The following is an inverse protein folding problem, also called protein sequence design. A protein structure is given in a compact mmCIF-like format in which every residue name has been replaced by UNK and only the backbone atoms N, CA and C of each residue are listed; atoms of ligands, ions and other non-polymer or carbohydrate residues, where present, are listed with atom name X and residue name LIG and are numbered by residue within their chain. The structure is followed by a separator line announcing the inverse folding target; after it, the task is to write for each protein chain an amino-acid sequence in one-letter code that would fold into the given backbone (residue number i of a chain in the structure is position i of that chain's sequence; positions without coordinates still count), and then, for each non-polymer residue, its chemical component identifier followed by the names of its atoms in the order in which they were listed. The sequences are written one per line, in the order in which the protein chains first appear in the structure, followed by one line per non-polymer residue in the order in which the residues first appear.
data_IF_828928642158
#
_entry.id   IF_828928642158
#
_cell.length_a   1.000
_cell.length_b   1.000
_cell.length_c   1.000
_cell.angle_alpha   90.00
_cell.angle_beta   90.00
_cell.angle_gamma   90.00
#
_symmetry.space_group_name_H-M   'P 1'
#
loop_
_entity.id
_entity.type
_entity.pdbx_description
1 polymer ?
#
# COMPACT_ATOMS: atom_id res chain seq x y z
N UNK A 1 17.53 4.92 -13.04
CA UNK A 1 15.79 4.20 -13.74
C UNK A 1 15.80 3.14 -12.24
N UNK A 2 16.83 2.36 -11.80
CA UNK A 2 16.18 1.45 -11.17
C UNK A 2 15.62 1.59 -9.68
N UNK A 3 15.65 2.71 -9.50
CA UNK A 3 14.41 3.10 -8.05
C UNK A 3 13.44 2.80 -8.55
N UNK A 4 12.79 3.51 -9.74
CA UNK A 4 11.56 3.84 -10.52
C UNK A 4 10.86 2.80 -10.78
N UNK A 5 11.62 1.92 -12.13
CA UNK A 5 11.08 0.41 -12.04
C UNK A 5 10.89 -0.16 -10.92
N UNK A 6 11.63 -0.57 -9.73
CA UNK A 6 10.91 -1.09 -8.40
C UNK A 6 9.73 -0.76 -8.03
N UNK A 7 9.83 0.98 -7.76
CA UNK A 7 8.90 1.59 -6.89
C UNK A 7 7.76 1.52 -7.56
N UNK A 8 7.59 1.30 -8.88
CA UNK A 8 6.57 0.90 -9.84
C UNK A 8 5.65 -0.22 -9.71
N UNK A 9 6.86 -1.26 -10.09
CA UNK A 9 6.78 -2.40 -9.56
C UNK A 9 6.24 -3.14 -8.34
N UNK A 10 6.79 -2.40 -7.17
CA UNK A 10 5.93 -3.03 -5.53
C UNK A 10 4.28 -2.04 -5.39
N UNK A 11 3.89 -1.10 -6.22
CA UNK A 11 2.72 -0.46 -6.70
C UNK A 11 2.08 -1.41 -7.17
N UNK A 12 2.26 -1.19 -8.62
CA UNK A 12 1.42 -2.09 -9.46
C UNK A 12 1.23 -3.89 -9.12
N UNK A 13 2.04 -4.36 -8.72
CA UNK A 13 1.83 -5.49 -7.85
C UNK A 13 0.83 -5.77 -7.09
N UNK A 14 1.08 -4.59 -5.70
CA UNK A 14 0.01 -4.99 -4.81
C UNK A 14 -1.38 -4.53 -5.65
N UNK A 15 -1.85 -3.61 -6.14
CA UNK A 15 -3.32 -2.90 -7.23
C UNK A 15 -3.51 -4.85 -8.06
N UNK A 16 -2.31 -5.18 -8.91
CA UNK A 16 -2.62 -6.27 -9.49
C UNK A 16 -3.15 -7.69 -8.90
N UNK A 17 -2.74 -7.74 -8.01
CA UNK A 17 -3.16 -8.97 -6.44
C UNK A 17 -4.50 -8.75 -6.16
N UNK A 18 -5.51 -7.89 -6.03
CA UNK A 18 -6.33 -7.50 -5.78
C UNK A 18 -7.17 -7.68 -6.67
N UNK A 19 -6.90 -7.03 -7.85
CA UNK A 19 -7.47 -7.61 -9.26
C UNK A 19 -7.80 -8.91 -9.26
N UNK A 20 -6.93 -9.67 -9.26
CA UNK A 20 -6.91 -11.11 -9.40
C UNK A 20 -7.99 -11.97 -8.46
N UNK A 21 -7.90 -11.56 -7.47
CA UNK A 21 -9.22 -12.05 -6.19
C UNK A 21 -10.39 -10.99 -6.95
N UNK A 22 -10.74 -9.93 -7.59
CA UNK A 22 -11.91 -9.33 -7.87
C UNK A 22 -12.22 -10.16 -9.08
N UNK A 23 -11.23 -10.09 -10.44
CA UNK A 23 -11.99 -11.05 -11.32
C UNK A 23 -12.06 -12.67 -11.07
N UNK A 24 -11.38 -13.21 -10.54
CA UNK A 24 -11.78 -14.23 -9.70
C UNK A 24 -13.30 -14.37 -8.95
N UNK A 25 -13.30 -13.55 -8.69
CA UNK A 25 -14.84 -13.57 -7.86
C UNK A 25 -15.63 -13.36 -8.89
N UNK A 26 -15.68 -13.26 -10.07
CA UNK A 26 -16.91 -13.29 -11.28
C UNK A 26 -17.00 -15.08 -11.63
N UNK A 27 -16.69 -15.51 -11.33
CA UNK A 27 -16.55 -16.63 -11.69
C UNK A 27 -17.95 -17.15 -10.53
N UNK A 28 -18.05 -16.73 -9.61
CA UNK A 28 -19.44 -17.49 -8.40
C UNK A 28 -20.41 -16.89 -8.85
N UNK A 29 -20.86 -16.62 -9.59
CA UNK A 29 -22.37 -16.25 -10.42
C UNK A 29 -22.65 -14.52 -10.61
N UNK A 30 -23.92 -14.31 -10.73
CA UNK A 30 -24.25 -12.54 -10.83
C UNK A 30 -24.49 -12.30 -9.99
N UNK A 31 -24.81 -12.68 -8.93
CA UNK A 31 -24.94 -11.74 -7.51
C UNK A 31 -23.63 -11.68 -6.86
N UNK A 32 -22.92 -12.88 -6.54
CA UNK A 32 -21.65 -12.89 -6.61
C UNK A 32 -20.71 -11.56 -7.17
N UNK A 33 -20.66 -11.49 -8.47
CA UNK A 33 -20.56 -10.88 -9.22
C UNK A 33 -20.35 -9.11 -8.86
N UNK A 34 -21.69 -8.94 -8.70
CA UNK A 34 -22.01 -7.51 -8.24
C UNK A 34 -22.18 -6.77 -6.72
N UNK A 35 -22.20 -8.11 -5.73
CA UNK A 35 -21.30 -7.82 -4.78
C UNK A 35 -19.99 -7.80 -4.62
N UNK A 36 -18.91 -8.27 -5.29
CA UNK A 36 -17.80 -8.38 -5.57
C UNK A 36 -17.43 -7.24 -5.74
N UNK A 37 -17.96 -5.99 -7.08
CA UNK A 37 -18.46 -5.17 -7.53
C UNK A 37 -17.76 -3.91 -6.88
N UNK A 38 -19.04 -4.30 -5.72
CA UNK A 38 -19.70 -2.90 -4.91
C UNK A 38 -18.46 -3.02 -3.92
N UNK A 39 -18.19 -3.90 -3.33
CA UNK A 39 -16.89 -4.18 -2.21
C UNK A 39 -15.59 -4.07 -2.59
N UNK A 40 -15.42 -4.07 -3.86
CA UNK A 40 -14.38 -3.46 -4.36
C UNK A 40 -14.16 -1.90 -4.66
N UNK A 41 -14.96 -1.51 -5.14
CA UNK A 41 -15.06 -0.02 -5.76
C UNK A 41 -15.59 0.67 -4.44
N UNK A 42 -16.43 0.40 -3.38
CA UNK A 42 -16.44 0.87 -1.81
C UNK A 42 -14.91 0.78 -1.25
N UNK A 43 -14.04 -0.05 -1.42
CA UNK A 43 -12.59 -0.22 -0.73
C UNK A 43 -11.71 0.86 -1.66
N UNK A 44 -11.87 1.09 -2.99
CA UNK A 44 -11.03 2.22 -3.44
C UNK A 44 -10.98 3.68 -3.06
N UNK A 45 -12.79 3.49 -2.92
CA UNK A 45 -13.28 5.23 -2.87
C UNK A 45 -12.52 5.47 -1.20
N UNK A 46 -12.80 4.55 -0.28
CA UNK A 46 -12.60 4.81 1.23
C UNK A 46 -11.00 4.72 1.76
N UNK A 47 -9.93 4.14 0.73
CA UNK A 47 -8.31 3.94 0.75
C UNK A 47 -7.77 5.60 -0.18
N UNK A 48 -8.66 5.72 -0.80
CA UNK A 48 -7.72 7.60 -1.43
C UNK A 48 -7.62 8.38 -0.17
N UNK A 49 -7.87 8.31 1.02
CA UNK A 49 -7.70 9.14 2.19
C UNK A 49 -6.50 8.36 2.69
N UNK A 50 -5.68 7.19 2.80
CA UNK A 50 -5.06 6.28 3.13
C UNK A 50 -3.59 6.68 2.10
N UNK A 51 -4.06 6.43 0.73
CA UNK A 51 -3.57 6.99 -0.51
C UNK A 51 -2.85 8.96 -0.31
N UNK A 52 -3.35 9.12 -0.01
CA UNK A 52 -2.88 10.69 0.33
C UNK A 52 -1.87 10.80 0.95
N UNK A 53 -2.33 9.92 2.29
CA UNK A 53 -1.51 9.91 3.77
C UNK A 53 0.26 9.63 3.56
N UNK A 54 -0.06 8.05 2.65
CA UNK A 54 1.28 7.35 1.85
C UNK A 54 2.45 8.56 1.16
N UNK A 55 1.63 9.42 -0.10
CA UNK A 55 2.48 9.92 -0.93
C UNK A 55 3.09 11.18 -0.16
N UNK A 56 2.51 11.82 1.35
CA UNK A 56 2.94 12.67 2.23
C UNK A 56 3.83 12.08 3.34
N UNK A 57 3.80 10.93 3.51
CA UNK A 57 4.56 10.18 4.43
C UNK A 57 6.20 9.94 3.70
N UNK A 58 5.94 9.44 2.51
CA UNK A 58 7.24 9.55 0.86
C UNK A 58 7.91 10.63 1.08
N UNK A 59 6.94 11.61 0.94
CA UNK A 59 7.60 12.86 0.39
C UNK A 59 8.30 13.51 1.60
N UNK A 60 7.58 13.54 3.10
CA UNK A 60 7.88 14.26 4.03
C UNK A 60 9.53 13.24 4.62
N UNK A 61 9.31 11.99 4.53
CA UNK A 61 10.52 11.02 4.85
C UNK A 61 11.84 11.25 3.93
N UNK A 62 11.20 10.98 2.52
CA UNK A 62 12.80 10.86 1.60
C UNK A 62 13.73 12.81 1.77
N UNK A 63 12.58 13.53 1.85
CA UNK A 63 13.14 15.28 1.99
C UNK A 63 14.11 15.28 3.42
N UNK A 64 12.90 14.39 4.75
CA UNK A 64 13.89 14.82 5.97
C UNK A 64 15.51 13.44 5.67
N UNK A 65 15.27 12.48 5.02
CA UNK A 65 16.47 11.67 4.84
C UNK A 65 17.86 12.92 4.03
N UNK A 66 16.87 12.97 2.98
CA UNK A 66 18.03 14.37 2.25
C UNK A 66 18.72 15.17 2.89
N UNK A 67 17.91 15.60 3.58
CA UNK A 67 18.35 17.12 4.94
C UNK A 67 19.66 16.44 5.69
N UNK A 68 19.41 15.22 6.31
CA UNK A 68 20.37 14.57 7.12
C UNK A 68 19.80 14.58 7.93
N UNK A 69 18.62 14.78 8.78
CA UNK A 69 17.32 15.08 9.70
C UNK A 69 17.01 13.47 9.86
N UNK A 70 17.87 12.34 10.93
CA UNK A 70 17.44 11.25 11.12
C UNK A 70 15.68 10.99 12.10
N UNK A 71 16.03 11.75 12.86
CA UNK A 71 14.54 12.23 13.94
C UNK A 71 13.71 12.96 13.29
N UNK A 72 13.83 13.63 12.17
CA UNK A 72 12.64 13.91 11.60
C UNK A 72 11.72 13.19 10.25
N UNK A 73 13.01 12.07 10.10
CA UNK A 73 12.41 10.92 9.26
C UNK A 73 11.78 9.88 9.85
N UNK A 74 12.23 9.55 11.26
CA UNK A 74 11.53 8.71 12.40
C UNK A 74 10.34 9.28 12.44
N UNK A 75 10.26 9.91 13.43
CA UNK A 75 8.75 10.67 13.27
C UNK A 75 7.91 11.12 12.14
N UNK A 76 8.61 11.24 10.89
CA UNK A 76 7.63 11.60 10.17
C UNK A 76 6.79 9.96 9.47
N UNK A 77 7.91 8.97 9.59
CA UNK A 77 7.20 7.68 9.72
C UNK A 77 5.93 7.27 10.19
N UNK A 78 6.24 7.65 11.60
CA UNK A 78 5.77 6.94 12.71
C UNK A 78 4.12 7.91 12.76
N UNK A 79 4.13 8.94 12.49
CA UNK A 79 3.22 9.93 12.55
C UNK A 79 2.17 9.72 11.32
N UNK A 80 2.79 9.08 9.72
CA UNK A 80 2.16 8.78 8.88
C UNK A 80 1.31 7.31 9.29
N UNK A 81 2.23 6.06 9.93
CA UNK A 81 1.06 5.13 10.43
C UNK A 81 0.12 5.30 11.04
N UNK A 82 0.21 6.27 12.14
CA UNK A 82 -0.80 7.05 13.44
C UNK A 82 -1.94 7.55 12.54
N UNK A 83 -1.77 8.51 11.74
CA UNK A 83 -2.94 9.04 10.75
C UNK A 83 -3.14 8.47 10.04
N UNK A 84 -2.47 7.43 9.25
CA UNK A 84 -3.18 6.22 7.88
C UNK A 84 -4.37 5.19 9.29
N UNK A 85 -3.56 4.32 10.33
CA UNK A 85 -4.89 3.33 11.11
C UNK A 85 -6.04 4.91 11.55
N UNK A 86 -5.24 5.96 12.42
CA UNK A 86 -6.47 6.78 12.88
C UNK A 86 -7.93 6.90 11.80
N UNK A 87 -7.43 7.30 10.44
CA UNK A 87 -8.12 7.94 9.36
C UNK A 87 -8.88 6.70 9.06
N UNK A 88 -8.49 5.00 8.96
CA UNK A 88 -8.65 4.08 8.45
C UNK A 88 -9.99 3.54 9.86
N UNK A 89 -10.00 3.81 11.17
CA UNK A 89 -10.86 3.72 12.34
C UNK A 89 -11.94 4.97 11.79
N UNK A 90 -11.86 5.82 11.79
CA UNK A 90 -12.91 7.04 11.33
C UNK A 90 -13.57 6.28 9.85
N UNK A 91 -13.06 5.41 8.90
CA UNK A 91 -13.75 4.93 7.75
C UNK A 91 -14.46 4.00 8.11
N UNK A 92 -14.20 3.00 8.97
CA UNK A 92 -14.49 1.38 9.11
C UNK A 92 -15.29 1.92 9.95
N UNK A 93 -15.34 2.97 10.89
CA UNK A 93 -16.77 2.96 12.44
C UNK A 93 -18.01 2.83 12.02
N UNK A 94 -18.15 3.52 10.79
CA UNK A 94 -19.66 3.94 9.84
C UNK A 94 -19.87 2.79 9.26
N UNK A 95 -19.12 2.10 8.66
CA UNK A 95 -19.42 0.76 7.90
C UNK A 95 -19.33 -0.81 9.14
N UNK A 96 -18.78 -0.75 9.89
CA UNK A 96 -18.96 -1.54 11.56
C UNK A 96 -20.36 -1.02 12.13
N UNK A 97 -20.96 0.06 12.26
CA UNK A 97 -22.15 1.05 12.92
C UNK A 97 -23.52 0.22 11.70
N UNK A 98 -23.61 0.10 10.85
CA UNK A 98 -24.28 -0.01 9.62
C UNK A 98 -24.29 -0.87 9.30
N UNK A 99 -24.18 -2.18 10.40
CA UNK A 99 -24.51 -3.56 10.14
C UNK A 99 -24.88 -4.24 8.71
N UNK A 100 -24.28 -3.73 7.85
CA UNK A 100 -24.71 -4.28 6.03
C UNK A 100 -25.24 -3.17 5.64
N UNK A 101 -26.23 -2.55 6.42
CA UNK A 101 -27.51 -1.72 5.52
C UNK A 101 -26.64 -0.46 4.26
N UNK A 102 -25.66 -0.66 4.83
CA UNK A 102 -25.11 0.92 3.54
C UNK A 102 -25.31 0.25 1.99
N UNK A 103 -25.06 -1.60 1.98
CA UNK A 103 -25.56 -1.92 0.77
C UNK A 103 -26.46 -1.61 0.07
N UNK A 104 -27.85 -1.44 0.44
CA UNK A 104 -28.79 -1.52 0.15
C UNK A 104 -29.10 -0.06 -0.83
N UNK A 105 -27.97 1.04 -0.63
CA UNK A 105 -28.15 2.07 -1.78
C UNK A 105 -27.28 1.67 -3.06
N UNK A 106 -26.89 -0.12 -2.94
CA UNK A 106 -26.04 0.14 -4.16
C UNK A 106 -26.66 -1.55 -4.90
N UNK A 107 -27.48 -2.41 -3.67
CA UNK A 107 -27.85 -3.55 -4.67
C UNK A 107 -28.94 -3.86 -4.03
N UNK A 108 -29.96 -4.60 -4.61
CA UNK A 108 -31.47 -4.88 -4.54
C UNK A 108 -31.23 -6.81 -4.09
N UNK A 109 -32.09 -6.92 -3.55
CA UNK A 109 -32.40 -8.28 -3.07
C UNK A 109 -31.53 -9.07 -1.84
N UNK A 110 -32.53 -10.07 -0.85
CA UNK A 110 -32.02 -10.30 0.19
C UNK A 110 -30.93 -10.95 -0.03
N UNK A 111 -30.11 -11.80 -1.20
CA UNK A 111 -29.28 -12.89 -1.14
C UNK A 111 -27.82 -11.45 -0.87
N UNK A 112 -27.73 -10.57 -1.93
CA UNK A 112 -26.89 -9.62 -1.86
C UNK A 112 -26.42 -9.43 -0.88
N UNK A 113 -27.66 -8.77 0.11
CA UNK A 113 -27.61 -7.99 1.74
C UNK A 113 -26.96 -9.35 2.73
N UNK A 114 -27.48 -10.41 2.75
CA UNK A 114 -26.57 -11.37 3.11
C UNK A 114 -25.31 -11.59 2.83
N UNK A 115 -24.92 -11.90 1.76
CA UNK A 115 -23.45 -11.69 0.94
C UNK A 115 -22.41 -10.90 1.47
N UNK A 116 -22.97 -9.53 1.53
CA UNK A 116 -22.17 -8.32 1.75
C UNK A 116 -22.54 -8.48 3.26
N UNK A 117 -23.05 -8.73 4.21
CA UNK A 117 -23.29 -8.67 5.42
C UNK A 117 -22.13 -9.60 5.99
N UNK A 118 -22.06 -11.10 5.48
CA UNK A 118 -21.10 -12.17 5.37
C UNK A 118 -19.46 -11.44 5.02
N UNK A 119 -19.83 -11.07 4.41
CA UNK A 119 -18.15 -10.18 3.40
C UNK A 119 -17.95 -9.13 4.27
N UNK A 120 -18.37 -7.83 5.23
CA UNK A 120 -18.22 -6.84 5.65
C UNK A 120 -17.30 -6.61 6.84
N UNK A 121 -16.85 -8.00 8.20
CA UNK A 121 -16.18 -8.41 8.65
C UNK A 121 -15.14 -8.22 8.00
N UNK A 122 -14.54 -9.08 7.08
CA UNK A 122 -13.54 -9.03 6.47
C UNK A 122 -12.80 -7.99 5.37
N UNK A 123 -13.86 -7.18 4.99
CA UNK A 123 -13.95 -5.53 4.29
C UNK A 123 -13.45 -4.94 5.55
N UNK A 124 -13.72 -4.79 6.50
CA UNK A 124 -13.22 -3.70 8.02
C UNK A 124 -11.68 -4.04 7.74
N UNK A 125 -11.51 -5.39 8.37
CA UNK A 125 -10.27 -5.46 8.17
C UNK A 125 -9.56 -5.32 7.55
N UNK A 126 -9.47 -5.54 6.25
CA UNK A 126 -8.76 -5.22 5.16
C UNK A 126 -8.22 -3.96 4.58
N UNK A 127 -9.59 -2.73 5.35
CA UNK A 127 -9.34 -1.52 5.16
C UNK A 127 -8.55 -1.20 6.19
N UNK A 128 -8.57 -1.63 7.38
CA UNK A 128 -7.43 -1.54 8.91
C UNK A 128 -6.29 -1.59 8.02
N UNK A 129 -5.80 -3.22 7.37
CA UNK A 129 -4.33 -3.55 7.20
C UNK A 129 -4.00 -2.64 6.06
N UNK A 130 -4.97 -2.54 5.05
CA UNK A 130 -4.51 -1.89 3.79
C UNK A 130 -4.03 -0.83 3.90
N UNK A 131 -4.93 0.25 5.14
CA UNK A 131 -4.57 1.56 4.90
C UNK A 131 -3.09 1.95 5.81
N UNK A 132 -2.78 0.97 6.77
CA UNK A 132 -2.04 0.71 7.20
C UNK A 132 -0.30 0.46 6.50
N UNK A 133 -0.86 -0.32 5.84
CA UNK A 133 0.12 -0.70 4.75
C UNK A 133 0.65 0.32 3.58
N UNK A 134 -0.48 0.97 3.52
CA UNK A 134 -0.48 2.17 2.49
C UNK A 134 0.40 2.91 2.89
N UNK A 135 0.49 3.59 4.35
CA UNK A 135 1.39 4.55 4.79
C UNK A 135 2.84 3.95 4.85
N UNK A 136 3.39 2.18 5.12
CA UNK A 136 4.39 1.86 5.09
C UNK A 136 5.03 1.57 3.19
N UNK A 137 4.35 1.92 2.92
CA UNK A 137 4.71 1.48 0.82
C UNK A 137 5.04 3.01 0.38
N UNK A 138 4.41 3.97 1.50
CA UNK A 138 4.69 5.47 1.25
C UNK A 138 6.08 5.65 2.01
N UNK A 139 6.44 5.38 3.31
CA UNK A 139 7.65 5.28 3.94
C UNK A 139 9.01 4.55 3.31
N UNK A 140 8.49 3.46 2.31
CA UNK A 140 9.08 2.62 1.70
C UNK A 140 10.04 3.51 0.52
N UNK A 141 8.89 3.92 -0.42
CA UNK A 141 9.22 5.09 -1.12
C UNK A 141 10.30 6.11 -1.33
N UNK A 142 9.93 6.77 0.22
CA UNK A 142 10.73 8.05 0.71
C UNK A 142 11.61 7.64 1.27
N UNK A 143 12.19 6.47 1.66
CA UNK A 143 13.36 5.88 2.02
C UNK A 143 14.38 5.08 1.18
N UNK A 144 14.22 5.08 -0.48
CA UNK A 144 14.33 4.46 -1.13
C UNK A 144 14.35 2.92 -0.70
N UNK A 145 13.89 2.01 -0.67
CA UNK A 145 13.65 0.83 0.58
C UNK A 145 12.74 -0.15 -0.13
N UNK A 146 11.95 0.55 -1.59
CA UNK A 146 10.66 -0.20 -1.94
C UNK A 146 10.93 -1.50 -2.95
N UNK A 147 12.06 -2.06 -2.97
CA UNK A 147 12.82 -4.09 -3.27
C UNK A 147 11.83 -4.46 -1.51
N UNK A 148 12.23 -3.83 -0.74
CA UNK A 148 11.46 -5.01 0.57
C UNK A 148 10.47 -4.87 0.58
N UNK A 149 9.94 -4.02 0.12
CA UNK A 149 8.27 -3.60 -0.06
C UNK A 149 7.57 -4.73 -1.26
N UNK A 150 8.50 -4.87 -2.45
CA UNK A 150 8.25 -5.44 -3.46
C UNK A 150 8.63 -6.89 -3.26
N UNK A 151 8.97 -7.09 -2.68
CA UNK A 151 9.59 -8.71 -2.33
C UNK A 151 8.53 -9.17 -1.45
N UNK A 152 8.44 -8.44 -0.17
CA UNK A 152 7.51 -8.91 0.69
C UNK A 152 6.04 -8.99 0.42
N UNK A 153 5.56 -8.17 -0.86
CA UNK A 153 4.10 -8.25 -1.49
C UNK A 153 3.83 -9.44 -1.93
N UNK A 154 5.31 -9.76 -3.09
CA UNK A 154 5.28 -11.17 -3.94
C UNK A 154 4.79 -12.25 -2.45
N UNK A 155 5.72 -12.35 -1.75
CA UNK A 155 5.53 -13.44 -0.18
C UNK A 155 4.19 -13.61 0.30
N UNK A 156 3.63 -12.15 0.66
CA UNK A 156 2.28 -12.07 1.27
C UNK A 156 0.93 -12.62 0.59
N UNK A 157 1.13 -11.71 -0.41
CA UNK A 157 -0.10 -11.49 -1.06
C UNK A 157 -0.41 -12.51 -2.68
N UNK A 158 1.05 -13.01 -3.14
CA UNK A 158 1.15 -13.86 -4.09
C UNK A 158 1.31 -15.37 -3.91
N UNK A 159 2.22 -15.74 -2.75
CA UNK A 159 2.18 -16.87 -2.66
C UNK A 159 1.51 -17.38 -1.38
N UNK A 160 0.95 -16.57 -0.35
CA UNK A 160 -0.05 -16.80 0.61
C UNK A 160 -1.26 -16.30 0.69
N UNK A 161 -1.40 -15.05 0.74
CA UNK A 161 -2.76 -14.55 0.37
C UNK A 161 -3.75 -15.11 -1.24
N UNK A 162 -3.41 -14.94 -2.05
CA UNK A 162 -3.97 -15.83 -3.43
C UNK A 162 -4.43 -17.04 -3.25
N UNK A 163 -2.98 -18.07 -2.86
CA UNK A 163 -3.39 -19.17 -2.75
C UNK A 163 -4.71 -19.65 -1.73
N UNK A 164 -4.53 -18.76 -0.30
CA UNK A 164 -5.28 -19.15 0.81
C UNK A 164 -7.11 -18.55 0.33
N UNK A 165 -7.03 -17.72 -0.51
CA UNK A 165 -8.60 -16.81 -0.93
C UNK A 165 -8.89 -18.08 -2.21
N UNK A 166 -8.11 -18.22 -2.93
CA UNK A 166 -8.74 -19.57 -3.61
C UNK A 166 -9.23 -20.83 -3.21
N UNK A 167 -8.41 -21.30 -1.80
CA UNK A 167 -8.67 -22.72 -1.40
C UNK A 167 -9.61 -22.72 -0.54
N UNK A 168 -9.83 -21.53 -0.14
CA UNK A 168 -10.96 -20.96 0.90
C UNK A 168 -12.33 -20.91 0.20
N UNK A 169 -12.18 -20.24 -0.60
CA UNK A 169 -13.39 -20.09 -1.85
C UNK A 169 -13.33 -21.29 -2.79
N UNK A 170 -12.71 -22.02 -3.50
CA UNK A 170 -13.10 -23.26 -4.16
C UNK A 170 -13.08 -24.55 -2.95
N UNK A 171 -11.94 -24.82 -2.22
CA UNK A 171 -12.02 -26.01 -1.81
C UNK A 171 -13.02 -26.24 -0.56
N UNK A 172 -13.50 -24.96 0.25
CA UNK A 172 -13.75 -25.08 1.16
C UNK A 172 -15.31 -24.35 0.98
N UNK A 173 -15.29 -24.01 -0.38
CA UNK A 173 -17.35 -23.48 -0.83
C UNK A 173 -17.19 -22.05 -0.45
N UNK A 174 -16.47 -21.38 -0.03
CA UNK A 174 -16.90 -20.18 0.94
C UNK A 174 -17.31 -18.98 -0.49
N UNK A 175 -17.34 -19.43 -1.71
CA UNK A 175 -17.08 -18.53 -2.73
C UNK A 175 -16.37 -17.32 -2.23
N UNK A 176 -17.19 -15.90 -2.27
CA UNK A 176 -16.27 -14.50 -2.67
C UNK A 176 -15.99 -14.38 -1.44
N UNK A 177 -16.86 -14.37 -0.19
CA UNK A 177 -16.16 -14.75 1.07
C UNK A 177 -14.71 -15.29 1.45
N UNK A 178 -14.36 -16.73 0.95
CA UNK A 178 -13.29 -17.29 0.59
C UNK A 178 -11.83 -15.91 0.34
N UNK A 179 -12.37 -15.35 -0.79
CA UNK A 179 -11.28 -14.37 -1.40
C UNK A 179 -11.06 -12.78 -0.54
N UNK A 180 -12.10 -12.47 0.13
CA UNK A 180 -12.06 -11.40 0.95
C UNK A 180 -11.05 -11.96 2.13
N UNK A 181 -11.31 -13.11 2.63
CA UNK A 181 -10.42 -13.70 3.65
C UNK A 181 -9.11 -13.52 3.21
N UNK A 182 -8.82 -13.98 2.00
CA UNK A 182 -7.20 -14.36 1.23
C UNK A 182 -6.81 -13.08 0.98
N UNK A 183 -7.34 -11.73 1.38
CA UNK A 183 -6.92 -10.82 0.75
C UNK A 183 -6.50 -9.83 2.47
N UNK A 184 -7.25 -10.38 3.89
CA UNK A 184 -7.28 -9.71 4.55
C UNK A 184 -5.52 -10.46 5.37
N UNK A 185 -5.54 -12.12 4.78
CA UNK A 185 -4.63 -12.52 5.50
C UNK A 185 -3.47 -11.60 4.24
N UNK A 186 -3.10 -11.58 3.46
CA UNK A 186 -1.93 -10.95 2.13
C UNK A 186 -1.98 -9.79 3.13
N UNK A 187 -2.80 -8.78 3.51
CA UNK A 187 -2.49 -7.67 3.79
C UNK A 187 -1.99 -7.06 5.17
N UNK A 188 -2.53 -8.70 5.66
CA UNK A 188 -1.95 -8.60 7.44
C UNK A 188 -0.38 -9.08 7.52
N UNK A 189 0.02 -10.12 6.61
CA UNK A 189 1.27 -10.46 6.51
C UNK A 189 2.07 -8.99 6.26
N UNK A 190 1.59 -8.69 5.42
CA UNK A 190 2.36 -7.22 4.54
C UNK A 190 2.36 -6.31 5.51
N UNK A 191 1.76 -6.08 6.38
CA UNK A 191 1.48 -4.69 7.42
C UNK A 191 2.48 -5.23 7.71
N UNK A 192 2.40 -6.37 8.64
CA UNK A 192 2.71 -7.03 9.90
C UNK A 192 4.41 -7.29 9.82
N UNK A 193 4.70 -7.14 8.57
CA UNK A 193 6.39 -7.74 8.41
C UNK A 193 7.20 -6.43 7.86
N UNK A 194 6.56 -5.53 6.97
CA UNK A 194 6.97 -4.05 6.86
C UNK A 194 6.98 -3.49 7.81
N UNK A 195 5.50 -3.50 9.32
CA UNK A 195 5.85 -2.69 10.06
C UNK A 195 7.50 -3.12 10.90
N UNK A 196 7.37 -4.63 11.28
CA UNK A 196 8.87 -4.45 11.61
C UNK A 196 9.66 -4.29 11.31
N UNK A 197 9.41 -4.29 9.67
CA UNK A 197 11.11 -3.74 9.15
C UNK A 197 11.40 -2.16 9.21
N UNK A 198 10.26 -1.49 9.19
CA UNK A 198 10.40 -0.08 9.23
C UNK A 198 11.06 0.04 10.99
N UNK A 199 10.29 -0.58 11.75
CA UNK A 199 11.18 -0.64 13.01
C UNK A 199 12.01 -0.82 13.26
N UNK A 200 12.44 -1.75 12.62
CA UNK A 200 14.21 -2.17 12.52
C UNK A 200 14.81 -1.25 12.22
N UNK A 201 14.65 0.04 10.95
CA UNK A 201 15.45 1.16 10.40
C UNK A 201 16.32 1.67 11.43
N UNK A 202 17.69 1.69 11.36
CA UNK A 202 18.96 2.83 11.81
C UNK A 202 18.71 3.82 11.11
N UNK A 203 17.93 4.43 10.94
CA UNK A 203 17.29 6.11 10.82
C UNK A 203 18.46 7.03 10.64
N UNK A 204 19.53 7.10 11.75
CA UNK A 204 20.84 7.92 11.31
C UNK A 204 22.01 7.01 10.56
N UNK A 205 21.93 5.67 10.30
CA UNK A 205 23.12 5.40 9.68
C UNK A 205 22.42 5.49 7.73
N UNK A 206 20.73 5.61 7.91
CA UNK A 206 20.40 5.76 6.80
C UNK A 206 20.58 7.06 6.08
N UNK A 207 19.98 8.16 6.80
CA UNK A 207 20.28 9.66 6.40
C UNK A 207 21.81 10.06 6.04
N UNK A 208 22.81 9.11 7.23
CA UNK A 208 24.32 9.19 6.61
C UNK A 208 24.64 8.90 5.07
N UNK A 209 23.79 7.78 4.96
CA UNK A 209 24.25 7.15 3.49
C UNK A 209 23.44 7.95 2.30
N UNK A 210 22.15 8.34 2.76
CA UNK A 210 21.61 9.09 1.66
C UNK A 210 22.23 10.67 1.12
N UNK A 211 22.72 10.72 2.46
CA UNK A 211 23.45 12.15 2.51
C UNK A 211 24.34 11.96 1.98
N UNK A 212 25.37 11.18 1.61
CA UNK A 212 26.70 10.77 0.86
C UNK A 212 26.24 10.38 -0.51
N UNK A 213 25.51 9.57 -1.11
CA UNK A 213 25.36 9.22 -2.01
C UNK A 213 24.45 10.68 -2.93
N UNK A 214 23.74 11.50 -2.21
CA UNK A 214 23.66 12.77 -2.75
C UNK A 214 24.36 13.98 -3.25
N UNK A 215 25.42 13.92 -2.25
CA UNK A 215 26.53 14.72 -2.63
C UNK A 215 27.63 13.83 -3.53
N UNK A 216 27.77 12.56 -3.87
CA UNK A 216 28.33 11.97 -4.68
C UNK A 216 27.99 12.01 -6.00
N UNK A 217 26.41 12.45 -6.59
CA UNK A 217 25.51 12.38 -7.25
C UNK A 217 25.55 13.68 -7.77
N UNK A 218 25.64 14.62 -6.85
CA UNK A 218 25.84 16.35 -7.15
C UNK A 218 27.13 16.84 -7.94
N UNK A 219 28.39 16.04 -6.89
CA UNK A 219 29.62 15.93 -7.71
C UNK A 219 29.63 15.42 -8.75
N UNK A 220 28.79 14.47 -9.63
CA UNK A 220 29.25 13.66 -10.63
C UNK A 220 28.72 14.88 -12.08
N UNK A 221 27.44 15.23 -11.27
CA UNK A 221 26.39 16.47 -12.03
C UNK A 221 26.78 17.53 -12.01
N UNK A 222 27.86 18.11 -11.49
CA UNK A 222 28.71 19.67 -11.41
C UNK A 222 29.98 19.17 -12.73
N UNK A 223 30.54 17.69 -11.84
CA UNK A 223 31.37 17.48 -13.25
C UNK A 223 31.32 17.40 -14.31
N UNK A 224 30.00 16.79 -14.72
CA UNK A 224 30.04 16.85 -16.60
C UNK A 224 29.13 18.05 -16.80
N UNK A 225 28.37 18.92 -15.93
CA UNK A 225 28.30 20.18 -16.51
C UNK A 225 29.41 21.15 -16.83
N UNK A 226 30.45 21.23 -15.72
CA UNK A 226 31.84 22.02 -16.51
C UNK A 226 32.36 21.37 -17.52
N UNK A 227 32.38 19.72 -17.62
CA UNK A 227 33.02 19.05 -19.37
C UNK A 227 32.15 19.78 -20.14
N UNK A 228 30.84 20.03 -20.12
CA UNK A 228 30.04 20.21 -21.24
C UNK A 228 30.04 21.91 -21.49
N UNK A 229 30.10 22.38 -20.42
CA UNK A 229 30.39 23.87 -19.88
C UNK A 229 31.82 24.80 -20.77
N UNK A 230 32.74 23.71 -20.81
CA UNK A 230 34.57 23.80 -20.86
C UNK A 230 34.49 24.67 -21.95
N UNK A 231 34.97 26.07 -21.71
CA UNK A 231 35.83 27.14 -22.59
C UNK A 231 34.84 27.76 -23.92
N UNK A 232 34.45 29.45 -23.61
CA UNK A 232 34.70 30.36 -23.51
C UNK A 232 35.47 30.98 -22.89
N UNK A 233 36.51 31.53 -22.57
CA UNK A 233 37.21 32.76 -21.94
C UNK A 233 37.34 33.95 -22.88
N UNK A 234 36.70 34.74 -23.53
CA UNK A 234 36.91 35.71 -24.45
C UNK A 234 37.63 36.27 -23.63
N UNK A 235 38.68 36.85 -23.87
CA UNK A 235 39.85 37.92 -23.42
C UNK A 235 39.68 38.76 -24.44
N UNK A 236 39.38 40.07 -23.96
CA UNK A 236 38.81 41.53 -24.94
C UNK A 236 39.06 42.15 -23.82
#
# INVERSE_FOLDING_TARGET
AGLALTGAGMVCLEWWSYEVLGVVGSAFGETATAVQTVLVNFSYFMYATGEGIAIAAGTRVGNALGAGLPVAAQRSAGMAVFLALSSALIIVFPLWASRGTWVTSFLQGEESFVLVSRCTPALILFLLFNSGYGALSGILLGSGKQQVGLVSNLVACYLIGIPMGLTMSFHYGHGILGLWWGQVWGVFLLFTSLSIYIMSIDWKALAIKTRAELESDGGVEMSEGLLEGGFVIEDS
#
